data_IF_326795935344
#
_entry.id   IF_326795935344
#
_cell.length_a   1.000
_cell.length_b   1.000
_cell.length_c   1.000
_cell.angle_alpha   90.00
_cell.angle_beta   90.00
_cell.angle_gamma   90.00
#
_symmetry.space_group_name_H-M   'P 1'
#
loop_
_entity.id
_entity.type
_entity.pdbx_description
1 polymer ?
#
# COMPACT_ATOMS: atom_id res chain seq x y z
N UNK A 1 9.88 -12.14 -10.70
CA UNK A 1 8.99 -12.82 -11.49
C UNK A 1 9.89 -13.95 -12.82
N UNK A 2 10.92 -12.88 -13.07
CA UNK A 2 12.02 -13.63 -13.92
C UNK A 2 12.85 -14.93 -13.36
N UNK A 3 13.37 -14.40 -12.13
CA UNK A 3 13.92 -15.16 -11.10
C UNK A 3 13.20 -16.41 -10.92
N UNK A 4 12.07 -16.49 -10.79
CA UNK A 4 11.08 -17.85 -10.28
C UNK A 4 11.34 -18.52 -11.71
N UNK A 5 10.52 -17.87 -12.87
CA UNK A 5 10.59 -18.17 -14.15
C UNK A 5 11.79 -19.23 -14.39
N UNK A 6 12.63 -18.53 -13.82
CA UNK A 6 14.64 -19.38 -14.44
C UNK A 6 14.68 -20.43 -13.31
N UNK A 7 14.37 -20.46 -12.31
CA UNK A 7 14.24 -21.78 -10.84
C UNK A 7 13.40 -22.63 -11.54
N UNK A 8 12.16 -22.69 -11.97
CA UNK A 8 10.96 -23.27 -12.62
C UNK A 8 11.79 -23.72 -14.06
N UNK A 9 12.76 -23.32 -14.97
CA UNK A 9 13.01 -23.43 -16.09
C UNK A 9 11.60 -23.48 -17.29
N UNK A 10 11.17 -22.60 -17.11
CA UNK A 10 9.56 -22.13 -17.96
C UNK A 10 10.29 -20.89 -18.93
N UNK A 11 10.25 -21.81 -20.22
CA UNK A 11 10.59 -20.59 -21.05
C UNK A 11 9.60 -19.40 -21.40
N UNK A 12 10.34 -18.76 -22.11
CA UNK A 12 9.05 -17.57 -22.48
C UNK A 12 8.11 -17.46 -23.74
N UNK A 13 8.38 -18.86 -24.24
CA UNK A 13 7.77 -19.69 -25.41
C UNK A 13 6.40 -20.28 -24.92
N UNK A 14 6.43 -20.45 -23.32
CA UNK A 14 5.47 -21.19 -22.95
C UNK A 14 4.11 -20.42 -22.61
N UNK A 15 4.54 -19.26 -22.55
CA UNK A 15 3.41 -17.98 -22.21
C UNK A 15 2.60 -18.28 -20.66
N UNK A 16 3.09 -18.83 -19.88
CA UNK A 16 2.52 -18.92 -18.50
C UNK A 16 2.13 -17.90 -18.14
N UNK A 17 1.26 -18.04 -17.26
CA UNK A 17 0.67 -17.06 -16.54
C UNK A 17 1.62 -16.50 -15.75
N UNK A 18 1.61 -15.33 -14.73
CA UNK A 18 2.70 -15.00 -13.65
C UNK A 18 2.04 -15.36 -12.14
N UNK A 19 0.28 -15.64 -12.22
CA UNK A 19 -0.58 -16.26 -11.21
C UNK A 19 0.23 -18.06 -11.04
N UNK A 20 0.40 -18.74 -12.54
CA UNK A 20 0.42 -19.88 -12.73
C UNK A 20 2.11 -20.23 -11.77
N UNK A 21 3.33 -19.15 -11.91
CA UNK A 21 4.49 -18.86 -11.76
C UNK A 21 3.97 -19.11 -10.29
N UNK A 22 3.89 -18.09 -9.67
CA UNK A 22 3.67 -17.89 -8.47
C UNK A 22 2.92 -19.52 -7.39
N UNK A 23 2.12 -20.18 -8.18
CA UNK A 23 1.47 -20.84 -7.53
C UNK A 23 2.46 -22.37 -7.88
N UNK A 24 2.90 -22.29 -8.33
CA UNK A 24 4.27 -23.55 -8.68
C UNK A 24 5.31 -23.16 -7.72
N UNK A 25 5.49 -22.33 -7.40
CA UNK A 25 6.59 -21.93 -6.41
C UNK A 25 6.26 -22.31 -4.85
N UNK A 26 4.35 -21.80 -4.40
CA UNK A 26 4.16 -22.18 -3.77
C UNK A 26 4.21 -20.50 -2.93
N UNK A 27 4.28 -19.56 -3.44
CA UNK A 27 4.37 -18.11 -3.45
C UNK A 27 3.36 -17.26 -3.70
N UNK A 28 2.98 -16.04 -2.26
CA UNK A 28 1.99 -15.68 -2.89
C UNK A 28 2.15 -14.19 -3.39
N UNK A 29 1.70 -13.46 -3.76
CA UNK A 29 2.01 -11.81 -3.96
C UNK A 29 2.31 -10.78 -3.09
N UNK A 30 3.95 -11.11 -2.46
CA UNK A 30 3.95 -10.59 -1.46
C UNK A 30 4.28 -8.98 -2.05
N UNK A 31 4.60 -8.43 -3.39
CA UNK A 31 5.03 -7.16 -3.25
C UNK A 31 3.77 -6.11 -3.11
N UNK A 32 2.55 -6.66 -3.47
CA UNK A 32 1.20 -5.65 -2.85
C UNK A 32 1.47 -4.83 -1.34
N UNK A 33 1.24 -6.47 -0.75
CA UNK A 33 1.79 -6.36 0.83
C UNK A 33 2.76 -5.53 1.59
N UNK A 34 4.04 -5.63 0.48
CA UNK A 34 5.41 -4.98 1.03
C UNK A 34 4.92 -3.40 0.31
N UNK A 35 4.19 -3.35 -0.77
CA UNK A 35 4.11 -1.65 -1.13
C UNK A 35 3.10 -1.47 -0.12
N UNK A 36 2.06 -1.31 0.41
CA UNK A 36 0.94 -1.24 1.27
C UNK A 36 1.54 -1.13 3.02
N UNK A 37 2.54 -2.10 3.34
CA UNK A 37 3.02 -1.68 4.59
C UNK A 37 4.23 -0.87 4.26
N UNK A 38 5.14 -0.38 3.28
CA UNK A 38 6.02 0.64 3.00
C UNK A 38 5.30 2.26 3.25
N UNK A 39 4.21 2.46 2.50
CA UNK A 39 3.57 3.38 2.67
C UNK A 39 2.88 3.99 3.48
N UNK A 40 2.60 3.19 4.63
CA UNK A 40 1.98 3.03 5.66
C UNK A 40 3.11 3.92 6.67
N UNK A 41 4.05 3.21 6.80
CA UNK A 41 5.38 3.09 7.79
C UNK A 41 5.88 4.35 7.57
N UNK A 42 5.95 5.42 6.24
CA UNK A 42 6.20 6.41 5.92
C UNK A 42 4.91 7.21 6.12
N UNK A 43 4.15 6.83 6.28
CA UNK A 43 2.89 8.17 6.86
C UNK A 43 3.32 7.98 8.54
N UNK A 44 3.26 7.02 9.31
CA UNK A 44 3.76 7.04 10.59
C UNK A 44 5.80 7.70 10.77
N UNK A 45 6.08 7.74 10.10
CA UNK A 45 7.18 8.47 10.11
C UNK A 45 7.22 10.31 9.61
N UNK A 46 6.37 10.19 8.85
CA UNK A 46 6.18 11.67 8.75
C UNK A 46 5.50 12.50 9.69
N UNK A 47 4.80 11.36 9.95
CA UNK A 47 3.43 12.21 11.14
C UNK A 47 4.07 12.22 12.57
N UNK A 48 5.28 11.50 12.89
CA UNK A 48 6.22 10.96 14.20
C UNK A 48 6.27 12.65 14.86
N UNK A 49 6.35 12.92 15.56
CA UNK A 49 6.46 14.29 16.54
C UNK A 49 8.13 14.47 16.84
N UNK A 50 8.58 13.94 16.74
CA UNK A 50 10.57 13.44 16.68
C UNK A 50 11.08 13.94 15.12
N UNK A 51 10.35 14.03 14.18
CA UNK A 51 10.88 14.85 13.19
C UNK A 51 10.65 15.74 12.34
N UNK A 52 11.48 16.94 13.03
CA UNK A 52 10.60 18.68 12.15
C UNK A 52 11.14 18.66 10.89
N UNK A 53 12.26 17.81 10.42
CA UNK A 53 12.50 18.10 9.04
C UNK A 53 11.28 17.67 8.24
N UNK A 54 9.61 17.50 8.17
CA UNK A 54 8.61 17.03 7.16
C UNK A 54 7.48 17.83 7.56
N UNK A 55 7.75 19.00 8.55
CA UNK A 55 6.59 19.72 8.66
C UNK A 55 5.91 20.44 7.43
N UNK A 56 6.43 20.36 6.23
CA UNK A 56 5.95 20.69 4.89
C UNK A 56 5.12 19.67 4.62
N UNK A 57 5.48 18.40 4.72
CA UNK A 57 4.56 16.97 3.91
C UNK A 57 4.07 16.86 5.33
N UNK A 58 3.77 17.18 6.55
CA UNK A 58 2.49 17.13 7.28
C UNK A 58 1.25 18.29 7.18
N UNK A 59 1.56 19.61 6.22
CA UNK A 59 1.01 20.01 6.27
C UNK A 59 -0.19 20.45 4.94
N UNK A 60 1.34 19.25 3.91
CA UNK A 60 0.31 19.08 2.14
C UNK A 60 -0.40 18.20 3.14
N UNK A 61 -0.41 16.85 3.86
CA UNK A 61 -1.24 15.39 4.37
C UNK A 61 -1.97 16.10 5.06
N UNK A 62 -2.55 17.18 5.53
CA UNK A 62 -3.63 17.24 6.19
C UNK A 62 -4.01 18.84 5.41
N UNK A 63 -4.07 18.92 4.45
CA UNK A 63 -4.50 19.90 3.42
C UNK A 63 -4.63 21.12 3.86
N UNK A 64 -3.32 21.43 4.79
CA UNK A 64 -3.71 23.01 5.27
C UNK A 64 -2.92 24.25 4.68
N UNK A 65 -2.36 23.54 3.88
CA UNK A 65 -1.68 24.79 2.71
C UNK A 65 -2.83 25.23 1.52
N UNK A 66 -2.74 26.56 1.76
CA UNK A 66 -3.27 27.67 0.92
C UNK A 66 -3.30 27.28 -0.34
N UNK A 67 -4.45 27.12 -1.49
CA UNK A 67 -3.91 27.24 -3.13
C UNK A 67 -4.88 25.64 -3.86
N UNK A 68 -5.70 25.41 -4.57
CA UNK A 68 -5.56 24.75 -5.00
C UNK A 68 -5.07 24.10 -6.17
N UNK A 69 -5.13 22.62 -6.56
CA UNK A 69 -4.42 21.86 -6.98
C UNK A 69 -5.18 22.19 -7.90
N UNK A 70 -4.08 22.44 -9.82
CA UNK A 70 -4.93 22.20 -11.02
C UNK A 70 -5.48 21.06 -10.93
N UNK A 71 -6.96 21.14 -12.19
CA UNK A 71 -7.65 19.70 -12.24
C UNK A 71 -6.94 18.84 -13.46
N UNK A 72 -5.76 18.34 -13.05
CA UNK A 72 -5.59 17.38 -14.20
C UNK A 72 -6.11 15.71 -14.20
N UNK A 73 -5.94 14.92 -15.02
CA UNK A 73 -6.19 13.97 -14.60
C UNK A 73 -6.01 12.87 -13.65
N UNK A 74 -7.20 12.53 -12.51
CA UNK A 74 -7.45 12.02 -11.36
C UNK A 74 -6.07 11.25 -11.27
N UNK A 75 -5.04 11.20 -10.66
CA UNK A 75 -3.84 10.19 -9.99
C UNK A 75 -4.82 9.47 -8.68
N UNK A 76 -5.09 8.33 -8.48
CA UNK A 76 -5.10 7.80 -7.30
C UNK A 76 -4.46 7.98 -5.83
N UNK A 77 -4.63 8.92 -5.44
CA UNK A 77 -3.68 9.84 -4.20
C UNK A 77 -3.48 8.72 -3.31
N UNK A 78 -2.10 8.77 -2.62
CA UNK A 78 -1.38 8.28 -1.48
C UNK A 78 -2.48 7.98 -0.24
N UNK A 79 -3.10 9.03 -0.17
CA UNK A 79 -4.25 9.21 0.86
C UNK A 79 -5.42 7.97 0.60
N UNK A 80 -5.47 8.64 -0.49
CA UNK A 80 -7.00 7.36 -0.95
C UNK A 80 -6.53 6.08 -0.78
N UNK A 81 -5.16 5.86 -1.44
CA UNK A 81 -5.11 4.22 -1.74
C UNK A 81 -5.26 3.67 0.09
N UNK A 82 -4.42 4.50 0.63
CA UNK A 82 -4.51 3.93 2.45
C UNK A 82 -5.79 3.63 3.01
N UNK A 83 -6.69 4.73 2.51
CA UNK A 83 -8.02 4.46 3.06
C UNK A 83 -9.07 3.53 2.37
N UNK A 84 -8.99 3.31 1.25
CA UNK A 84 -9.05 2.32 0.12
C UNK A 84 -8.71 0.50 0.73
N UNK A 85 -7.35 1.05 1.01
CA UNK A 85 -6.02 -0.61 1.31
C UNK A 85 -6.62 -0.85 3.01
N UNK A 86 -6.78 -0.04 3.85
CA UNK A 86 -6.99 -0.54 4.75
C UNK A 86 -8.57 -0.04 5.95
N UNK A 87 -9.50 0.16 5.18
CA UNK A 87 -10.79 0.91 5.34
C UNK A 87 -10.66 1.76 6.84
N UNK A 88 -9.78 2.77 6.37
CA UNK A 88 -10.28 3.65 8.00
C UNK A 88 -9.83 5.00 6.84
N UNK A 89 -10.57 6.42 8.25
CA UNK A 89 -10.50 7.42 7.53
C UNK A 89 -9.11 7.67 7.73
N UNK A 90 -9.01 9.22 6.61
CA UNK A 90 -7.75 10.00 7.44
C UNK A 90 -7.38 10.33 8.86
N UNK A 91 -8.51 10.37 9.43
CA UNK A 91 -8.42 11.06 10.96
C UNK A 91 -8.01 9.94 11.98
N UNK A 92 -8.43 8.91 11.70
CA UNK A 92 -7.84 7.60 12.24
C UNK A 92 -6.86 7.25 12.03
N UNK A 93 -6.13 7.17 10.52
CA UNK A 93 -4.68 6.70 10.06
C UNK A 93 -3.72 8.00 11.00
N UNK A 94 -4.36 9.66 11.11
CA UNK A 94 -3.60 10.56 11.85
C UNK A 94 -3.38 10.03 12.95
N UNK A 95 -3.76 9.73 13.82
CA UNK A 95 -4.12 9.38 15.25
C UNK A 95 -3.60 8.45 15.55
N UNK A 96 -3.44 6.98 14.54
CA UNK A 96 -2.64 5.87 14.54
C UNK A 96 -1.38 6.25 14.30
N UNK A 97 -0.79 7.04 13.54
CA UNK A 97 0.87 7.32 13.39
C UNK A 97 1.23 8.33 14.14
N UNK A 98 0.50 8.87 15.37
CA UNK A 98 1.40 9.26 16.66
C UNK A 98 1.64 8.02 17.51
N UNK A 99 1.08 6.72 17.11
CA UNK A 99 1.57 5.63 18.35
C UNK A 99 2.15 4.43 16.98
N UNK A 100 3.21 3.86 17.51
CA UNK A 100 4.04 2.79 16.51
C UNK A 100 2.98 1.60 16.60
N UNK A 101 2.62 1.31 17.87
CA UNK A 101 1.86 0.10 17.76
C UNK A 101 0.67 0.36 17.15
N UNK A 102 -0.45 1.26 17.00
CA UNK A 102 -1.67 1.41 16.02
C UNK A 102 -1.23 1.14 14.63
N UNK A 103 -0.28 1.66 14.20
CA UNK A 103 0.14 1.79 12.68
C UNK A 103 0.70 -0.09 12.61
N UNK A 104 1.52 -1.27 13.77
CA UNK A 104 1.22 -2.00 13.78
C UNK A 104 0.14 -2.83 13.34
N UNK A 105 -0.75 -2.71 14.35
CA UNK A 105 -1.87 -3.04 14.35
C UNK A 105 -2.63 -3.03 13.08
N UNK A 106 -2.92 -2.10 12.17
CA UNK A 106 -3.09 -1.60 10.97
C UNK A 106 -2.16 -2.33 10.16
N UNK A 107 -0.84 -2.77 10.00
CA UNK A 107 -0.15 -3.56 9.27
C UNK A 107 -0.76 -5.10 8.92
N UNK A 108 -1.08 -5.61 10.57
CA UNK A 108 -0.93 -6.74 10.96
C UNK A 108 -2.57 -6.96 10.06
N UNK A 109 -3.40 -6.76 9.93
CA UNK A 109 -4.78 -6.69 9.65
C UNK A 109 -4.74 -6.58 7.92
N UNK A 110 -3.88 -6.26 7.26
CA UNK A 110 -3.38 -6.24 5.67
C UNK A 110 -4.31 -7.64 5.25
N UNK A 111 -3.69 -8.46 6.03
CA UNK A 111 -3.99 -10.47 5.24
C UNK A 111 -5.70 -10.24 5.00
N UNK A 112 -6.78 -9.48 5.66
CA UNK A 112 -7.83 -9.61 5.85
C UNK A 112 -8.90 -9.14 4.29
N UNK A 113 -7.92 -8.16 3.72
CA UNK A 113 -8.36 -7.18 2.85
C UNK A 113 -8.22 -7.57 1.69
N UNK A 114 -7.36 -8.59 1.57
CA UNK A 114 -7.33 -9.93 -0.17
C UNK A 114 -8.85 -10.02 -1.01
N UNK A 115 -8.90 -10.86 0.40
CA UNK A 115 -10.95 -11.42 -0.02
C UNK A 115 -11.70 -10.85 -0.26
N UNK A 116 -11.84 -9.45 -0.05
CA UNK A 116 -12.65 -8.66 -0.45
C UNK A 116 -12.81 -8.09 -2.26
N UNK A 117 -11.03 -7.73 -2.41
CA UNK A 117 -10.92 -7.73 -3.91
C UNK A 117 -10.82 -8.81 -5.05
N UNK A 118 -11.02 -10.25 -4.30
CA UNK A 118 -11.25 -10.93 -5.09
C UNK A 118 -12.56 -11.48 -5.17
N UNK A 119 -13.47 -11.28 -5.27
CA UNK A 119 -14.94 -11.21 -4.85
C UNK A 119 -15.22 -10.24 -5.83
N UNK A 120 -14.39 -8.89 -6.40
CA UNK A 120 -14.87 -8.07 -7.18
C UNK A 120 -14.79 -7.92 -8.41
N UNK A 121 -13.06 -8.30 -8.25
CA UNK A 121 -12.27 -9.00 -9.84
C UNK A 121 -13.43 -10.36 -10.59
N UNK A 122 -13.87 -11.10 -10.06
CA UNK A 122 -14.83 -12.46 -10.10
C UNK A 122 -16.38 -12.07 -10.61
N UNK A 123 -16.37 -10.89 -10.53
CA UNK A 123 -17.87 -10.74 -11.19
C UNK A 123 -17.87 -9.66 -12.43
#
# INVERSE_FOLDING_TARGET
>A
MWLYRRMLKISWTDRISNQRVLEKMGKQKELLNTIKTRKLEYIEHIMSKLNQRYNVLQLILQEKIEGKRSVGRRRISWMKNLRDWYNITSIELFRASLDRNDIANIISNIRNGEELIEEEEER
#
